data_IF_164931307522
#
_entry.id   IF_164931307522
#
_cell.length_a   1.000
_cell.length_b   1.000
_cell.length_c   1.000
_cell.angle_alpha   90.00
_cell.angle_beta   90.00
_cell.angle_gamma   90.00
#
_symmetry.space_group_name_H-M   'P 1'
#
loop_
_entity.id
_entity.type
_entity.pdbx_description
1 polymer ?
#
# COMPACT_ATOMS: atom_id res chain seq x y z
N UNK A 1 -2.70 19.01 8.68
CA UNK A 1 -3.59 17.52 8.50
C UNK A 1 -2.88 16.43 8.99
N UNK A 2 -3.50 15.44 9.33
CA UNK A 2 -2.96 14.41 10.72
C UNK A 2 -3.72 13.32 9.48
N UNK A 3 -2.62 12.40 8.90
CA UNK A 3 -3.15 11.25 8.80
C UNK A 3 -2.56 9.57 9.45
N UNK A 4 -3.16 9.13 9.49
CA UNK A 4 -3.04 8.00 10.18
C UNK A 4 -2.33 6.57 9.48
N UNK A 5 -1.48 5.76 9.59
CA UNK A 5 -0.96 4.47 8.94
C UNK A 5 -1.38 3.14 9.26
N UNK A 6 -2.12 2.40 8.81
CA UNK A 6 -2.46 1.13 9.14
C UNK A 6 -1.89 0.08 8.38
N UNK A 7 -1.63 -1.13 8.93
CA UNK A 7 -0.96 -2.54 8.33
C UNK A 7 -2.10 -2.81 7.25
N UNK A 8 -1.98 -2.96 6.26
CA UNK A 8 -3.05 -3.59 5.41
C UNK A 8 -3.49 -5.07 5.18
N UNK A 9 -2.03 -6.19 5.70
CA UNK A 9 -2.38 -7.42 6.06
C UNK A 9 -1.02 -7.84 7.19
N UNK A 10 -1.41 -8.69 7.80
CA UNK A 10 -0.53 -9.43 8.84
C UNK A 10 0.67 -9.68 8.36
N UNK A 11 1.50 -9.84 9.22
CA UNK A 11 2.69 -10.05 8.42
C UNK A 11 3.92 -10.07 9.93
N UNK A 12 5.85 -9.70 9.57
CA UNK A 12 6.37 -9.33 10.23
C UNK A 12 7.04 -8.23 9.68
N UNK A 13 7.40 -7.04 10.62
CA UNK A 13 8.04 -6.14 9.98
C UNK A 13 9.74 -6.72 9.77
N UNK A 14 9.95 -6.38 8.51
CA UNK A 14 11.48 -6.76 8.49
C UNK A 14 12.55 -5.68 8.44
N UNK A 15 11.94 -4.64 7.66
CA UNK A 15 12.68 -3.33 7.55
C UNK A 15 12.08 -1.92 8.16
N UNK A 16 12.55 -0.80 9.01
CA UNK A 16 11.93 0.25 9.30
C UNK A 16 12.68 1.25 8.51
N UNK A 17 12.26 1.89 7.89
CA UNK A 17 12.93 3.40 6.96
C UNK A 17 12.58 4.66 7.34
N UNK A 18 11.37 4.67 8.15
CA UNK A 18 11.38 6.05 8.87
C UNK A 18 10.93 5.66 10.42
N UNK A 19 11.93 7.36 11.28
CA UNK A 19 11.71 7.24 12.62
C UNK A 19 10.71 8.62 13.00
N UNK A 20 10.83 8.77 13.90
CA UNK A 20 10.00 9.77 14.97
C UNK A 20 10.83 11.17 14.56
N UNK A 21 10.37 11.92 14.37
CA UNK A 21 10.74 13.25 13.89
C UNK A 21 10.74 13.58 12.37
N UNK A 22 11.23 12.73 11.66
CA UNK A 22 11.84 12.14 10.30
C UNK A 22 10.31 13.17 9.48
N UNK A 23 11.19 13.76 8.27
CA UNK A 23 9.90 14.48 7.14
C UNK A 23 10.10 13.37 6.16
N UNK A 24 8.76 13.17 5.95
CA UNK A 24 7.85 11.66 4.80
C UNK A 24 7.65 12.63 3.62
N UNK A 25 7.75 12.26 2.41
CA UNK A 25 6.68 12.92 1.51
C UNK A 25 5.79 11.20 1.36
N UNK A 26 4.86 12.02 0.67
CA UNK A 26 3.93 11.28 -0.18
C UNK A 26 4.25 10.27 -1.16
N UNK A 27 3.73 8.84 -0.65
CA UNK A 27 4.54 7.65 -1.19
C UNK A 27 5.72 7.29 -0.91
N UNK A 28 6.89 7.77 0.27
CA UNK A 28 7.81 7.31 1.17
C UNK A 28 7.70 6.23 1.50
N UNK A 29 8.84 5.04 1.46
CA UNK A 29 8.42 4.21 1.87
C UNK A 29 8.57 4.00 3.65
N UNK A 30 7.77 3.62 4.59
CA UNK A 30 8.05 4.45 6.23
C UNK A 30 8.42 2.21 6.62
N UNK A 31 7.58 1.64 6.12
CA UNK A 31 8.39 -0.08 6.29
C UNK A 31 8.45 -0.99 5.48
N UNK A 32 9.18 -2.03 5.27
CA UNK A 32 8.89 -3.36 4.91
C UNK A 32 7.84 -4.59 5.63
N UNK A 33 7.23 -5.21 5.20
CA UNK A 33 6.55 -6.04 5.91
C UNK A 33 6.66 -7.19 5.10
N UNK A 34 7.19 -8.82 6.02
CA UNK A 34 6.93 -9.63 5.29
C UNK A 34 5.17 -10.72 5.47
N UNK A 35 4.50 -10.73 4.63
CA UNK A 35 3.22 -11.62 4.76
C UNK A 35 2.61 -12.78 4.36
N UNK A 36 2.26 -13.49 4.94
CA UNK A 36 1.98 -15.24 4.15
C UNK A 36 0.79 -14.51 3.01
N UNK A 37 -0.10 -13.95 3.47
CA UNK A 37 -1.30 -13.38 2.35
C UNK A 37 -0.62 -12.93 1.43
N UNK A 38 0.33 -12.13 1.33
CA UNK A 38 0.42 -11.60 0.06
C UNK A 38 1.25 -12.56 -0.80
N UNK A 39 2.24 -13.48 -0.14
CA UNK A 39 2.82 -14.69 -0.65
C UNK A 39 1.64 -15.57 -1.59
N UNK A 40 0.42 -15.85 -0.93
CA UNK A 40 -1.02 -16.56 -1.58
C UNK A 40 -1.18 -15.78 -2.86
N UNK A 41 -0.87 -14.15 -3.12
CA UNK A 41 -1.19 -13.78 -3.67
C UNK A 41 -0.28 -13.49 -4.96
N UNK A 42 1.01 -13.79 -4.90
CA UNK A 42 2.10 -14.16 -5.20
C UNK A 42 1.75 -15.41 -6.76
N UNK A 43 1.29 -16.34 -5.47
CA UNK A 43 1.07 -17.81 -6.20
C UNK A 43 0.00 -17.95 -7.23
N UNK A 44 -1.60 -16.82 -6.83
CA UNK A 44 -2.51 -16.64 -7.10
C UNK A 44 -2.28 -16.25 -8.79
N UNK A 45 -0.90 -15.18 -8.70
CA UNK A 45 -1.01 -14.45 -10.00
C UNK A 45 0.23 -15.64 -10.66
N UNK A 46 0.99 -16.09 -10.56
CA UNK A 46 1.73 -17.49 -11.38
C UNK A 46 1.07 -17.95 -11.98
N UNK A 47 0.06 -18.51 -10.69
CA UNK A 47 -0.92 -19.55 -11.96
C UNK A 47 -2.10 -18.74 -12.55
N UNK A 48 -2.22 -17.28 -12.91
CA UNK A 48 -2.55 -16.96 -13.79
C UNK A 48 -2.08 -16.80 -15.20
N UNK A 49 -0.99 -16.57 -15.13
CA UNK A 49 -0.10 -16.28 -15.68
C UNK A 49 0.21 -17.56 -16.08
N UNK A 50 0.28 -18.29 -15.60
CA UNK A 50 0.60 -20.10 -16.29
C UNK A 50 -0.83 -20.53 -17.37
N UNK A 51 -2.32 -19.99 -16.84
CA UNK A 51 -3.33 -20.04 -17.34
C UNK A 51 -3.58 -19.64 -18.89
N UNK A 52 -2.97 -17.99 -18.89
CA UNK A 52 -3.20 -17.56 -19.51
C UNK A 52 -2.42 -17.85 -21.13
N UNK A 53 -0.57 -18.23 -20.41
CA UNK A 53 -0.01 -19.04 -21.49
C UNK A 53 -0.35 -20.05 -22.07
N UNK A 54 -1.27 -20.87 -21.84
CA UNK A 54 -2.22 -22.02 -21.64
C UNK A 54 -3.10 -21.50 -23.00
N UNK A 55 -3.89 -20.81 -22.87
CA UNK A 55 -5.13 -20.38 -23.35
C UNK A 55 -4.18 -19.63 -24.76
N UNK A 56 -3.54 -18.75 -24.42
CA UNK A 56 -2.57 -18.12 -25.26
C UNK A 56 -2.40 -19.19 -26.78
N UNK A 57 -1.60 -20.29 -26.33
CA UNK A 57 -1.14 -21.82 -27.27
C UNK A 57 -2.49 -22.39 -27.74
N UNK A 58 -3.52 -22.25 -26.66
CA UNK A 58 -4.38 -22.95 -27.43
C UNK A 58 -5.40 -22.21 -28.17
N UNK A 59 -5.47 -20.49 -28.27
CA UNK A 59 -6.24 -20.04 -29.26
C UNK A 59 -5.51 -19.91 -30.78
N UNK A 60 -4.15 -19.84 -30.47
CA UNK A 60 -3.20 -20.10 -32.01
C UNK A 60 -2.82 -21.66 -32.47
N UNK A 61 -2.84 -22.79 -31.66
CA UNK A 61 -3.34 -24.00 -32.40
C UNK A 61 -4.45 -23.91 -33.02
N UNK A 62 -5.89 -23.54 -32.46
CA UNK A 62 -7.23 -23.55 -32.54
C UNK A 62 -6.83 -22.98 -34.05
N UNK A 63 -6.89 -21.62 -34.11
CA UNK A 63 -6.31 -20.92 -35.09
C UNK A 63 -5.96 -21.07 -36.57
N UNK A 64 -4.90 -21.98 -36.20
CA UNK A 64 -3.97 -22.85 -37.54
C UNK A 64 -4.83 -24.06 -38.07
N UNK A 65 -5.41 -24.18 -36.95
CA UNK A 65 -6.20 -25.65 -37.15
C UNK A 65 -7.54 -25.15 -38.13
N UNK A 66 -8.39 -24.24 -38.02
CA UNK A 66 -9.41 -23.57 -38.57
C UNK A 66 -9.02 -22.81 -39.66
N UNK A 67 -8.11 -22.54 -40.09
CA UNK A 67 -7.31 -22.06 -41.35
C UNK A 67 -7.01 -23.11 -42.25
N UNK A 68 -6.67 -24.41 -41.59
CA UNK A 68 -6.65 -25.54 -42.48
C UNK A 68 -7.72 -26.49 -42.90
N UNK A 69 -9.05 -25.86 -42.54
CA UNK A 69 -10.53 -26.68 -42.04
C UNK A 69 -10.37 -27.40 -40.96
N UNK A 70 -10.14 -27.42 -40.16
CA UNK A 70 -9.49 -29.03 -39.44
C UNK A 70 -10.08 -28.09 -37.84
N UNK A 71 -10.73 -27.20 -37.72
CA UNK A 71 -11.65 -26.59 -36.35
C UNK A 71 -12.86 -25.68 -37.19
N UNK A 72 -13.72 -25.66 -36.59
CA UNK A 72 -15.11 -25.09 -36.31
C UNK A 72 -15.03 -23.64 -36.18
N UNK A 73 -16.19 -23.16 -36.36
CA UNK A 73 -16.38 -21.00 -35.90
C UNK A 73 -16.49 -21.36 -34.46
N UNK A 74 -17.21 -22.60 -33.95
CA UNK A 74 -17.62 -22.31 -32.52
C UNK A 74 -16.51 -22.81 -31.67
N UNK A 75 -15.36 -23.60 -32.00
CA UNK A 75 -13.88 -23.93 -31.62
C UNK A 75 -13.15 -22.41 -31.75
N UNK A 76 -12.85 -21.81 -32.38
CA UNK A 76 -12.43 -20.37 -32.33
C UNK A 76 -12.97 -19.79 -30.84
N UNK A 77 -14.09 -19.48 -31.04
CA UNK A 77 -15.15 -18.67 -30.23
C UNK A 77 -14.61 -18.95 -29.22
N UNK A 78 -14.82 -20.40 -28.64
CA UNK A 78 -14.44 -21.01 -27.29
C UNK A 78 -12.76 -21.11 -26.73
N UNK A 79 -12.15 -20.91 -27.79
CA UNK A 79 -10.32 -20.61 -27.51
C UNK A 79 -10.45 -18.90 -27.21
N UNK A 80 -11.33 -18.47 -27.89
CA UNK A 80 -10.57 -16.44 -27.27
C UNK A 80 -11.94 -16.10 -26.47
N UNK A 81 -12.84 -17.27 -25.74
CA UNK A 81 -13.24 -16.70 -24.55
C UNK A 81 -12.44 -17.46 -23.71
N UNK A 82 -11.99 -18.50 -23.31
CA UNK A 82 -10.84 -18.84 -22.67
C UNK A 82 -10.19 -17.88 -22.00
N UNK A 83 -8.90 -17.47 -23.56
CA UNK A 83 -8.33 -16.58 -23.54
C UNK A 83 -8.46 -15.10 -22.94
N UNK A 84 -9.68 -14.32 -23.26
CA UNK A 84 -9.80 -13.38 -22.75
C UNK A 84 -10.98 -13.42 -21.45
N UNK A 85 -11.34 -14.60 -20.79
CA UNK A 85 -11.67 -14.96 -19.49
C UNK A 85 -10.21 -15.16 -18.74
N UNK A 86 -8.83 -15.50 -19.32
CA UNK A 86 -7.40 -15.61 -18.69
C UNK A 86 -6.62 -14.57 -18.82
N UNK A 87 -6.55 -13.58 -19.66
CA UNK A 87 -6.13 -11.90 -19.51
C UNK A 87 -7.07 -11.30 -18.70
N UNK A 88 -8.15 -11.38 -18.24
CA UNK A 88 -9.32 -10.66 -16.81
C UNK A 88 -8.92 -10.64 -15.74
N UNK A 89 -8.56 -12.80 -15.88
CA UNK A 89 -7.74 -12.74 -14.42
C UNK A 89 -6.53 -12.45 -13.62
N UNK A 90 -5.82 -12.41 -15.06
CA UNK A 90 -4.39 -11.89 -14.67
C UNK A 90 -4.43 -10.38 -14.18
N UNK A 91 -5.10 -9.79 -15.20
CA UNK A 91 -4.85 -8.04 -14.78
C UNK A 91 -5.82 -8.32 -13.48
N UNK A 92 -6.67 -8.64 -13.07
CA UNK A 92 -7.28 -8.06 -11.65
C UNK A 92 -6.54 -8.36 -10.73
N UNK A 93 -5.87 -9.88 -10.72
CA UNK A 93 -4.58 -9.91 -9.85
C UNK A 93 -3.74 -9.02 -9.91
N UNK A 94 -2.88 -8.61 -10.56
CA UNK A 94 -1.85 -7.46 -10.93
C UNK A 94 -2.42 -6.20 -10.58
N UNK A 95 -3.70 -5.72 -10.81
CA UNK A 95 -4.38 -4.73 -10.09
C UNK A 95 -4.07 -4.56 -8.50
N UNK A 96 -4.43 -5.71 -7.97
CA UNK A 96 -4.05 -6.27 -6.92
C UNK A 96 -2.87 -5.37 -6.09
N UNK A 97 -1.98 -5.87 -7.13
CA UNK A 97 0.03 -5.74 -6.65
C UNK A 97 -0.51 -4.57 -6.75
N UNK A 98 -0.55 -4.08 -7.69
CA UNK A 98 -0.65 -2.25 -7.65
C UNK A 98 -0.99 -0.81 -6.58
N UNK A 99 -2.40 -1.85 -5.86
CA UNK A 99 -3.17 -1.30 -4.95
C UNK A 99 -2.55 -1.36 -3.62
N UNK A 100 -1.85 -2.36 -3.48
CA UNK A 100 -1.53 -3.19 -1.78
C UNK A 100 -0.19 -2.48 -2.32
N UNK A 101 0.86 -2.45 -3.23
CA UNK A 101 1.94 -2.06 -3.00
C UNK A 101 2.98 -3.21 -2.94
N UNK A 102 2.70 -4.41 -3.32
CA UNK A 102 3.66 -5.65 -3.05
C UNK A 102 4.54 -5.20 -3.93
N UNK A 103 5.96 -5.66 -3.27
CA UNK A 103 7.07 -5.86 -3.77
C UNK A 103 7.79 -7.13 -4.63
N UNK A 104 7.06 -7.76 -4.28
CA UNK A 104 7.72 -9.79 -4.69
C UNK A 104 8.07 -10.33 -3.81
N UNK A 105 8.10 -11.33 -3.57
CA UNK A 105 9.09 -12.35 -2.39
C UNK A 105 8.08 -12.25 -1.05
N UNK A 106 6.93 -11.97 -1.25
CA UNK A 106 6.20 -12.03 0.08
C UNK A 106 6.11 -10.68 0.63
N UNK A 107 6.40 -9.42 0.44
CA UNK A 107 6.42 -8.34 0.88
C UNK A 107 5.84 -7.12 0.64
N UNK A 108 5.09 -6.53 1.21
CA UNK A 108 4.85 -5.24 0.53
C UNK A 108 5.30 -3.85 1.63
N UNK A 109 5.29 -2.59 0.83
CA UNK A 109 6.28 -1.61 1.25
C UNK A 109 4.47 -0.65 2.36
N UNK A 110 4.76 -0.49 3.37
CA UNK A 110 3.88 0.70 4.05
C UNK A 110 4.76 2.26 3.58
N UNK A 111 3.65 2.87 2.86
CA UNK A 111 3.91 4.07 2.07
C UNK A 111 2.98 5.28 2.70
N UNK A 112 4.12 6.15 3.15
CA UNK A 112 3.33 7.20 3.60
C UNK A 112 2.16 7.70 2.29
N UNK A 113 0.59 8.04 3.36
CA UNK A 113 -0.19 8.72 2.30
C UNK A 113 -0.21 10.24 2.46
N UNK A 114 0.50 10.55 3.02
CA UNK A 114 0.48 12.22 3.05
C UNK A 114 2.24 12.65 2.83
N UNK A 115 2.44 14.10 3.08
CA UNK A 115 3.50 14.77 3.08
C UNK A 115 3.97 15.02 4.64
N UNK A 116 4.63 15.14 5.65
CA UNK A 116 4.40 16.03 6.63
C UNK A 116 5.64 14.53 7.47
N UNK A 117 5.47 15.15 9.02
CA UNK A 117 6.15 14.86 10.11
C UNK A 117 5.84 13.61 10.71
N UNK A 118 6.83 12.15 11.20
CA UNK A 118 5.87 12.06 11.84
C UNK A 118 6.41 11.71 13.15
N UNK A 119 5.15 11.93 13.82
CA UNK A 119 4.99 12.48 15.17
C UNK A 119 4.37 11.60 16.22
N UNK A 120 3.84 10.28 16.01
CA UNK A 120 4.02 8.80 16.53
C UNK A 120 3.98 7.89 15.67
N UNK A 121 4.90 6.91 16.08
CA UNK A 121 5.74 5.59 16.10
C UNK A 121 5.02 4.56 16.80
N UNK A 122 4.37 3.75 16.32
CA UNK A 122 3.97 2.31 17.62
C UNK A 122 4.55 1.33 16.42
N UNK A 123 5.48 1.39 15.81
CA UNK A 123 5.77 -0.19 14.56
C UNK A 123 7.62 -0.24 15.54
N UNK A 124 7.84 -1.70 15.32
CA UNK A 124 9.29 -2.15 15.69
C UNK A 124 10.11 -2.94 14.98
N UNK A 125 11.13 -3.22 14.94
CA UNK A 125 11.53 -4.06 13.40
C UNK A 125 11.14 -5.82 14.30
N UNK A 126 11.28 -6.35 13.57
CA UNK A 126 10.66 -7.62 13.95
C UNK A 126 9.12 -8.00 14.89
N UNK A 127 8.63 -7.01 14.60
CA UNK A 127 7.22 -6.75 15.24
C UNK A 127 6.24 -8.05 14.14
N UNK A 128 5.33 -8.48 15.07
CA UNK A 128 4.29 -9.02 14.13
C UNK A 128 3.12 -8.68 14.19
N UNK A 129 2.62 -8.27 12.83
CA UNK A 129 1.43 -7.01 12.98
C UNK A 129 0.52 -8.53 12.77
N UNK A 130 -0.58 -8.13 13.47
CA UNK A 130 -1.64 -9.07 12.72
C UNK A 130 -3.02 -8.64 11.52
N UNK A 131 -3.95 -9.20 11.10
CA UNK A 131 -4.73 -8.45 10.34
C UNK A 131 -5.54 -7.86 10.79
N UNK A 132 -6.73 -8.18 12.13
CA UNK A 132 -7.28 -7.93 12.91
C UNK A 132 -6.78 -6.10 14.07
N UNK A 133 -5.69 -6.29 13.65
CA UNK A 133 -4.90 -4.98 14.55
C UNK A 133 -5.50 -3.82 13.84
N UNK A 134 -6.04 -2.61 14.94
CA UNK A 134 -6.66 -1.94 14.27
C UNK A 134 -5.39 -0.52 14.86
N UNK A 135 -4.61 -0.96 15.52
CA UNK A 135 -3.35 -0.26 16.07
C UNK A 135 -2.80 1.06 14.81
N UNK A 136 -2.96 1.98 14.73
CA UNK A 136 -1.77 2.37 14.06
C UNK A 136 -0.45 2.61 13.90
N UNK A 137 0.08 2.42 13.14
CA UNK A 137 1.88 2.34 13.19
C UNK A 137 2.21 3.44 13.06
N UNK A 138 1.77 3.98 12.77
CA UNK A 138 2.64 5.91 12.31
C UNK A 138 1.24 6.83 12.42
N UNK A 139 1.82 7.93 12.69
CA UNK A 139 0.93 9.12 12.73
C UNK A 139 1.73 10.11 12.07
N UNK A 140 1.82 10.48 10.93
CA UNK A 140 2.23 11.67 10.11
C UNK A 140 1.64 12.71 10.00
N UNK A 141 2.11 13.87 10.50
CA UNK A 141 1.17 15.66 10.78
C UNK A 141 2.17 16.60 9.93
N UNK A 142 1.39 17.35 8.84
CA UNK A 142 1.88 18.19 8.32
C UNK A 142 1.92 19.78 9.68
N UNK A 143 2.97 20.16 9.98
CA UNK A 143 3.44 20.74 10.62
C UNK A 143 3.17 22.38 10.50
N UNK A 144 2.83 22.67 9.57
CA UNK A 144 2.44 24.02 8.64
C UNK A 144 1.86 25.27 9.81
N UNK A 145 1.02 24.42 10.32
CA UNK A 145 0.48 25.17 11.73
C UNK A 145 0.46 24.75 12.84
N UNK A 146 1.10 24.93 13.92
CA UNK A 146 1.24 24.86 15.41
C UNK A 146 0.51 25.44 16.27
N UNK A 147 -0.47 25.25 17.57
CA UNK A 147 -0.88 25.76 18.09
C UNK A 147 -0.12 26.00 19.08
N UNK A 148 0.61 26.78 20.24
CA UNK A 148 1.10 26.96 21.54
C UNK A 148 0.01 27.57 22.32
N UNK A 149 -0.05 26.44 23.26
CA UNK A 149 -0.65 26.88 24.30
C UNK A 149 -0.10 26.92 25.58
N UNK A 150 -0.44 28.00 26.05
CA UNK A 150 0.66 28.79 27.80
C UNK A 150 -0.50 29.14 28.49
N UNK A 151 -0.31 28.30 29.63
CA UNK A 151 -0.96 28.62 31.10
C UNK A 151 -0.29 30.35 31.45
N UNK A 152 -1.41 31.01 31.75
CA UNK A 152 -1.36 32.50 31.94
C UNK A 152 -1.76 32.35 33.36
N UNK A 153 -0.94 33.19 34.38
CA UNK A 153 -1.89 33.14 36.01
C UNK A 153 -3.10 34.12 36.06
N UNK A 154 -3.75 33.79 36.91
CA UNK A 154 -4.45 35.13 36.98
C UNK A 154 -4.42 36.65 37.18
N UNK A 155 -3.14 36.39 38.14
CA UNK A 155 -2.34 37.97 38.49
C UNK A 155 -1.57 38.45 37.00
N UNK A 156 -1.67 38.05 35.77
CA UNK A 156 -1.01 38.36 34.71
C UNK A 156 -1.96 38.29 33.68
N UNK A 157 -3.14 37.82 33.66
CA UNK A 157 -3.88 37.80 32.86
C UNK A 157 -4.42 39.30 31.98
N UNK A 158 -4.40 40.49 32.57
CA UNK A 158 -4.20 42.00 32.52
C UNK A 158 -3.06 41.94 31.54
N UNK A 159 -2.01 41.97 31.42
CA UNK A 159 -1.08 42.08 31.06
C UNK A 159 -0.61 41.36 29.44
N UNK A 160 -1.63 40.46 29.07
CA UNK A 160 -2.16 39.50 28.22
C UNK A 160 -3.16 40.28 27.05
N UNK A 161 -3.23 40.82 25.68
CA UNK A 161 -3.95 40.83 24.95
C UNK A 161 -4.23 40.01 24.02
N UNK A 162 -4.91 39.95 22.78
CA UNK A 162 -5.40 39.67 21.87
C UNK A 162 -4.75 40.15 20.76
N UNK A 163 -4.01 39.34 19.69
CA UNK A 163 -3.00 40.07 18.86
C UNK A 163 -1.46 40.48 19.26
N UNK A 164 -1.08 39.90 20.14
CA UNK A 164 0.19 40.50 21.06
C UNK A 164 1.12 39.71 20.57
N UNK A 165 2.10 40.54 20.16
CA UNK A 165 3.58 39.96 19.17
C UNK A 165 3.74 38.83 20.63
N UNK A 166 4.14 37.57 20.11
CA UNK A 166 4.73 36.24 21.39
C UNK A 166 5.71 36.11 20.48
N UNK A 167 7.29 36.05 21.13
CA UNK A 167 8.22 35.49 21.05
C UNK A 167 8.71 33.93 21.66
N UNK A 168 8.56 32.86 20.21
CA UNK A 168 8.27 31.22 21.44
C UNK A 168 10.05 30.93 20.88
N UNK A 169 10.81 30.44 21.69
CA UNK A 169 11.95 29.91 22.07
C UNK A 169 11.98 28.27 22.56
N UNK A 170 12.65 27.47 21.48
CA UNK A 170 12.55 25.69 21.82
C UNK A 170 14.41 25.61 22.35
N UNK A 171 14.13 25.27 23.34
CA UNK A 171 15.94 24.29 24.07
C UNK A 171 16.29 23.86 22.68
#
# INVERSE_FOLDING_TARGET
>A
QVAHVYPMFGGTVTELKAEIGDFVRKGDVLAVIRSGEVADYEKQLKEAEQQLLLARRNMDATQDMYNSGMASDKDVLQAKQELTSAEAEERRIKDVFSIYNFSGNAYYQLKSPVSGFIVEKQISRDMQLRPDQSEELFTISGLSDVWVMADVYESDISKVSEDASVRISTL
#
